data_IF_297355919848
#
_entry.id   IF_297355919848
#
_cell.length_a   1.000
_cell.length_b   1.000
_cell.length_c   1.000
_cell.angle_alpha   90.00
_cell.angle_beta   90.00
_cell.angle_gamma   90.00
#
_symmetry.space_group_name_H-M   'P 1'
#
loop_
_entity.id
_entity.type
_entity.pdbx_description
1 polymer ?
#
# COMPACT_ATOMS: atom_id res chain seq x y z
N UNK A 1 -5.68 -35.53 -22.52
CA UNK A 1 -6.63 -35.66 -22.85
C UNK A 1 -7.59 -34.54 -21.66
N UNK A 2 -6.97 -33.98 -20.63
CA UNK A 2 -7.46 -33.44 -19.85
C UNK A 2 -7.70 -31.85 -19.76
N UNK A 3 -7.13 -31.47 -20.78
CA UNK A 3 -7.19 -29.68 -20.97
C UNK A 3 -8.38 -29.81 -21.89
N UNK A 4 -9.12 -30.13 -22.68
CA UNK A 4 -10.23 -30.29 -23.37
C UNK A 4 -11.70 -30.33 -22.59
N UNK A 5 -11.77 -31.06 -21.80
CA UNK A 5 -12.72 -31.45 -21.06
C UNK A 5 -13.37 -30.48 -20.15
N UNK A 6 -12.19 -29.96 -19.68
CA UNK A 6 -12.37 -28.69 -18.68
C UNK A 6 -13.11 -27.25 -19.04
N UNK A 7 -12.47 -27.09 -20.52
CA UNK A 7 -13.28 -26.19 -21.07
C UNK A 7 -15.37 -25.90 -21.44
N UNK A 8 -15.55 -27.21 -21.22
CA UNK A 8 -17.08 -27.64 -21.25
C UNK A 8 -17.80 -26.93 -19.97
N UNK A 9 -18.87 -26.78 -20.53
CA UNK A 9 -20.02 -26.33 -19.18
C UNK A 9 -20.12 -27.90 -18.70
N UNK A 10 -20.21 -27.49 -16.94
CA UNK A 10 -20.57 -28.94 -16.47
C UNK A 10 -21.70 -29.57 -16.52
N UNK A 11 -22.25 -29.20 -16.89
CA UNK A 11 -23.83 -29.97 -17.69
C UNK A 11 -23.16 -30.50 -19.04
N UNK A 12 -22.48 -30.16 -20.23
CA UNK A 12 -21.76 -30.76 -21.42
C UNK A 12 -20.64 -31.96 -21.03
N UNK A 13 -20.41 -31.40 -19.74
CA UNK A 13 -18.98 -32.75 -18.81
C UNK A 13 -20.03 -34.17 -18.04
N UNK A 14 -20.95 -33.24 -17.77
CA UNK A 14 -21.41 -34.79 -16.84
C UNK A 14 -22.39 -35.45 -18.14
N UNK A 15 -23.14 -35.21 -19.31
CA UNK A 15 -23.03 -35.62 -20.41
C UNK A 15 -22.68 -36.39 -21.37
N UNK A 16 -21.39 -36.11 -21.15
CA UNK A 16 -20.30 -36.78 -21.93
C UNK A 16 -19.97 -38.26 -20.59
N UNK A 17 -19.31 -37.85 -19.75
CA UNK A 17 -19.05 -38.70 -18.85
C UNK A 17 -20.42 -39.99 -18.65
N UNK A 18 -22.01 -39.25 -18.94
CA UNK A 18 -23.11 -40.39 -18.70
C UNK A 18 -22.67 -41.33 -20.12
N UNK A 19 -22.82 -40.84 -21.03
CA UNK A 19 -22.53 -41.66 -22.14
C UNK A 19 -21.12 -42.73 -22.37
N UNK A 20 -20.12 -42.34 -21.73
CA UNK A 20 -18.93 -43.63 -21.51
C UNK A 20 -19.29 -44.16 -20.67
N UNK A 21 -19.99 -44.27 -19.65
CA UNK A 21 -20.08 -44.77 -18.36
C UNK A 21 -21.51 -45.59 -19.31
N UNK A 22 -22.61 -45.17 -19.65
CA UNK A 22 -23.53 -45.77 -20.87
C UNK A 22 -22.66 -47.39 -21.24
N UNK A 23 -21.62 -46.72 -22.47
CA UNK A 23 -21.04 -47.58 -23.32
C UNK A 23 -20.62 -48.62 -22.67
N UNK A 24 -19.67 -48.10 -21.75
CA UNK A 24 -18.70 -49.21 -20.64
C UNK A 24 -19.23 -50.53 -20.16
N UNK A 25 -20.73 -49.77 -19.74
CA UNK A 25 -21.74 -50.66 -18.67
C UNK A 25 -22.34 -51.66 -19.66
N UNK A 26 -22.67 -51.13 -20.76
CA UNK A 26 -23.15 -51.89 -21.86
C UNK A 26 -22.31 -53.01 -22.70
N UNK A 27 -21.08 -52.91 -22.72
CA UNK A 27 -20.26 -53.08 -22.87
C UNK A 27 -19.20 -54.35 -22.23
N UNK A 28 -19.52 -54.46 -20.94
CA UNK A 28 -19.31 -55.07 -19.66
C UNK A 28 -20.46 -55.76 -19.71
N UNK A 29 -21.29 -55.99 -19.21
CA UNK A 29 -22.94 -56.32 -19.38
C UNK A 29 -22.45 -57.52 -20.49
N UNK A 30 -22.76 -57.06 -21.69
CA UNK A 30 -22.63 -58.40 -22.66
C UNK A 30 -21.80 -59.12 -22.48
N UNK A 31 -20.70 -58.53 -22.45
CA UNK A 31 -19.86 -59.45 -22.50
C UNK A 31 -19.50 -60.35 -21.33
N UNK A 32 -19.97 -60.18 -19.91
CA UNK A 32 -20.33 -61.20 -19.06
C UNK A 32 -21.46 -62.03 -19.48
N UNK A 33 -22.52 -61.63 -19.77
CA UNK A 33 -23.42 -62.10 -20.18
C UNK A 33 -23.02 -63.18 -21.28
N UNK A 34 -22.52 -62.88 -22.29
CA UNK A 34 -22.30 -63.95 -23.35
C UNK A 34 -21.24 -65.15 -23.04
N UNK A 35 -20.22 -64.86 -21.98
CA UNK A 35 -19.68 -65.54 -21.45
C UNK A 35 -20.23 -66.95 -20.24
N UNK A 36 -20.90 -65.98 -19.78
CA UNK A 36 -21.46 -67.23 -18.37
C UNK A 36 -23.04 -67.67 -19.15
N UNK A 37 -23.97 -66.95 -19.80
CA UNK A 37 -25.37 -67.25 -19.82
C UNK A 37 -25.68 -67.64 -21.23
N UNK A 38 -24.93 -67.42 -22.16
CA UNK A 38 -24.76 -67.57 -23.60
C UNK A 38 -25.91 -66.47 -24.10
N UNK A 39 -26.36 -66.66 -25.04
CA UNK A 39 -27.79 -65.70 -25.66
C UNK A 39 -28.79 -66.48 -25.43
N UNK A 40 -29.82 -65.97 -24.47
CA UNK A 40 -31.14 -66.38 -23.75
C UNK A 40 -32.08 -64.72 -24.29
N UNK A 41 -33.95 -65.57 -23.62
CA UNK A 41 -34.52 -64.24 -23.53
C UNK A 41 -34.23 -63.05 -22.84
N UNK A 42 -33.50 -63.26 -22.16
CA UNK A 42 -33.13 -62.08 -20.83
C UNK A 42 -32.26 -60.80 -21.35
N UNK A 43 -30.87 -61.57 -22.38
CA UNK A 43 -29.41 -60.98 -22.64
C UNK A 43 -30.27 -59.22 -23.19
N UNK A 44 -31.19 -58.57 -23.97
CA UNK A 44 -31.90 -58.05 -23.95
C UNK A 44 -32.26 -57.48 -23.04
N UNK A 45 -32.91 -57.44 -22.10
CA UNK A 45 -33.25 -56.80 -20.93
C UNK A 45 -31.95 -56.62 -20.13
N UNK A 46 -31.15 -57.10 -20.05
CA UNK A 46 -29.67 -56.67 -19.52
C UNK A 46 -29.02 -55.84 -19.78
N UNK A 47 -29.11 -55.62 -21.21
CA UNK A 47 -28.50 -54.53 -22.02
C UNK A 47 -29.34 -53.52 -22.23
N UNK A 48 -30.51 -53.31 -22.10
CA UNK A 48 -31.35 -52.38 -21.35
C UNK A 48 -31.34 -52.01 -20.39
N UNK A 49 -30.95 -52.20 -19.62
CA UNK A 49 -30.86 -52.21 -18.16
C UNK A 49 -29.27 -51.61 -17.82
N UNK A 50 -28.51 -52.21 -18.14
CA UNK A 50 -27.05 -51.65 -18.13
C UNK A 50 -27.08 -50.07 -18.84
N UNK A 51 -28.12 -49.92 -20.19
CA UNK A 51 -27.91 -48.94 -20.99
C UNK A 51 -28.74 -47.67 -19.47
N UNK A 52 -29.63 -47.95 -19.49
CA UNK A 52 -30.42 -46.87 -18.44
C UNK A 52 -30.09 -46.81 -17.09
N UNK A 53 -29.22 -47.02 -16.32
CA UNK A 53 -28.80 -47.03 -14.63
C UNK A 53 -28.26 -45.94 -15.10
N UNK A 54 -27.05 -46.00 -15.70
CA UNK A 54 -26.07 -44.50 -15.79
C UNK A 54 -26.35 -43.23 -16.08
N UNK A 55 -27.63 -43.16 -16.77
CA UNK A 55 -28.50 -42.31 -16.80
C UNK A 55 -29.60 -41.58 -15.84
N UNK A 56 -29.93 -42.64 -15.16
CA UNK A 56 -30.90 -42.32 -14.09
C UNK A 56 -30.26 -42.26 -12.91
N UNK A 57 -28.75 -42.38 -12.86
CA UNK A 57 -28.06 -41.89 -11.36
C UNK A 57 -26.93 -40.44 -12.10
N UNK A 58 -26.44 -40.97 -13.25
CA UNK A 58 -25.91 -39.12 -13.86
C UNK A 58 -26.02 -38.07 -13.78
N UNK A 59 -27.93 -38.31 -14.46
CA UNK A 59 -28.46 -36.83 -14.64
C UNK A 59 -28.41 -36.01 -13.34
N UNK A 60 -29.17 -36.60 -12.25
CA UNK A 60 -29.56 -36.09 -11.15
C UNK A 60 -28.46 -35.31 -10.17
N UNK A 61 -27.36 -36.42 -10.15
CA UNK A 61 -25.80 -36.37 -9.50
C UNK A 61 -25.57 -34.60 -10.15
N UNK A 62 -25.32 -35.02 -11.48
CA UNK A 62 -24.75 -33.62 -11.85
C UNK A 62 -25.52 -32.49 -12.26
N UNK A 63 -26.66 -32.81 -11.89
CA UNK A 63 -27.88 -31.39 -11.69
C UNK A 63 -27.67 -30.61 -10.10
N UNK A 64 -27.61 -31.73 -9.53
CA UNK A 64 -26.96 -31.45 -7.88
C UNK A 64 -26.12 -30.51 -7.56
N UNK A 65 -25.02 -31.14 -8.25
CA UNK A 65 -22.91 -30.68 -8.09
C UNK A 65 -23.45 -28.80 -9.27
N UNK A 66 -24.10 -29.35 -10.29
CA UNK A 66 -23.90 -27.82 -10.97
C UNK A 66 -24.29 -26.87 -10.35
N UNK A 67 -25.72 -26.89 -8.98
CA UNK A 67 -26.05 -26.09 -7.93
C UNK A 67 -25.16 -25.97 -6.92
N UNK A 68 -24.45 -26.88 -6.43
CA UNK A 68 -23.07 -27.27 -5.52
C UNK A 68 -22.56 -26.04 -5.75
N UNK A 69 -22.12 -26.11 -7.04
CA UNK A 69 -20.96 -25.56 -7.54
C UNK A 69 -21.51 -23.86 -7.90
N UNK A 70 -22.57 -23.66 -8.35
CA UNK A 70 -23.09 -22.34 -8.51
C UNK A 70 -22.91 -21.69 -7.08
N UNK A 71 -23.68 -22.18 -6.09
CA UNK A 71 -23.77 -21.97 -4.73
C UNK A 71 -22.44 -21.27 -4.22
N UNK A 72 -21.25 -22.33 -4.25
CA UNK A 72 -19.85 -22.00 -4.19
C UNK A 72 -19.08 -20.84 -4.53
N UNK A 73 -19.37 -20.55 -6.00
CA UNK A 73 -19.00 -19.25 -6.71
C UNK A 73 -19.60 -18.30 -6.19
N UNK A 74 -20.37 -18.49 -6.10
CA UNK A 74 -21.71 -16.91 -5.52
C UNK A 74 -20.87 -16.77 -4.23
N UNK A 75 -20.94 -17.76 -2.97
CA UNK A 75 -20.22 -17.33 -1.58
C UNK A 75 -18.80 -17.13 -2.15
N UNK A 76 -18.23 -17.27 -2.82
CA UNK A 76 -16.60 -16.80 -3.28
C UNK A 76 -16.75 -15.95 -3.31
N UNK A 77 -17.69 -15.38 -4.57
CA UNK A 77 -17.35 -13.95 -4.94
C UNK A 77 -17.94 -13.15 -3.70
N UNK A 78 -19.15 -13.26 -2.90
CA UNK A 78 -19.60 -12.24 -2.10
C UNK A 78 -18.53 -12.42 -0.63
N UNK A 79 -17.81 -13.44 -0.70
CA UNK A 79 -16.61 -13.52 0.80
C UNK A 79 -15.63 -12.24 -0.27
N UNK A 80 -14.87 -12.46 -1.42
CA UNK A 80 -13.72 -11.60 -2.04
C UNK A 80 -14.90 -10.11 -2.38
N UNK A 81 -16.39 -9.79 -2.48
CA UNK A 81 -16.56 -8.90 -2.18
C UNK A 81 -16.62 -7.62 -0.80
N UNK A 82 -17.01 -9.01 0.03
CA UNK A 82 -16.62 -8.04 1.82
C UNK A 82 -15.61 -7.87 2.20
N UNK A 83 -14.43 -8.57 1.53
CA UNK A 83 -13.04 -8.24 1.78
C UNK A 83 -12.20 -7.17 0.82
N UNK A 84 -13.06 -6.85 -0.17
CA UNK A 84 -12.58 -5.71 -0.67
C UNK A 84 -13.14 -4.48 -0.03
N UNK A 85 -14.58 -4.40 0.19
CA UNK A 85 -15.08 -3.54 1.22
C UNK A 85 -14.33 -3.19 2.48
N UNK A 86 -14.03 -4.16 3.17
CA UNK A 86 -13.39 -4.32 4.88
C UNK A 86 -12.45 -3.63 4.92
N UNK A 87 -11.49 -4.22 3.57
CA UNK A 87 -9.91 -3.37 3.54
C UNK A 87 -10.41 -1.62 2.85
N UNK A 88 -11.29 -1.68 2.21
CA UNK A 88 -11.66 -0.12 1.70
C UNK A 88 -12.04 0.66 2.68
N UNK A 89 -13.23 -0.06 3.91
CA UNK A 89 -13.51 0.51 4.81
C UNK A 89 -12.01 1.08 6.31
N UNK A 90 -11.13 -0.10 6.40
CA UNK A 90 -10.22 0.20 6.89
C UNK A 90 -8.87 1.17 6.42
N UNK A 91 -9.01 1.14 5.12
CA UNK A 91 -8.26 1.91 4.41
C UNK A 91 -8.54 3.58 4.63
N UNK A 92 -9.92 3.52 4.26
CA UNK A 92 -10.99 4.95 4.75
C UNK A 92 -10.58 5.46 6.63
N UNK A 93 -10.98 3.97 7.42
CA UNK A 93 -10.49 4.30 8.64
C UNK A 93 -9.06 5.42 9.12
N UNK A 94 -7.96 3.85 8.22
CA UNK A 94 -6.66 4.84 8.45
C UNK A 94 -6.50 6.15 8.19
N UNK A 95 -7.30 6.63 6.84
CA UNK A 95 -7.16 7.66 6.35
C UNK A 95 -8.52 8.61 7.51
N UNK A 96 -9.04 8.85 8.45
CA UNK A 96 -9.48 9.66 9.24
C UNK A 96 -8.38 9.83 10.15
N UNK A 97 -7.25 9.17 10.65
CA UNK A 97 -6.51 9.86 11.66
C UNK A 97 -5.52 10.90 11.15
N UNK A 98 -6.33 12.05 11.25
CA UNK A 98 -6.09 13.22 10.86
C UNK A 98 -4.28 13.68 11.63
N UNK A 99 -4.37 13.12 12.73
CA UNK A 99 -3.49 13.42 13.88
C UNK A 99 -2.57 12.27 14.33
N UNK A 100 -1.17 12.41 14.41
CA UNK A 100 -0.06 11.28 14.90
C UNK A 100 -0.59 11.52 16.21
N UNK A 101 -0.79 9.87 16.64
CA UNK A 101 -1.01 9.84 18.38
C UNK A 101 -0.15 9.89 19.11
N UNK A 102 1.36 10.23 18.96
CA UNK A 102 2.23 10.53 19.29
C UNK A 102 2.72 11.99 19.47
N UNK A 103 2.98 12.51 18.69
CA UNK A 103 2.93 13.76 18.79
C UNK A 103 1.92 14.66 18.70
N UNK A 104 0.93 14.65 18.23
CA UNK A 104 -0.47 15.12 17.90
C UNK A 104 -0.42 15.88 16.76
N UNK A 105 0.76 16.22 16.29
CA UNK A 105 0.58 16.68 14.64
C UNK A 105 0.06 16.00 13.83
N UNK A 106 -0.27 16.76 12.67
CA UNK A 106 -0.79 15.83 11.50
C UNK A 106 -0.26 14.74 11.13
N UNK A 107 -0.98 13.55 10.76
CA UNK A 107 -0.15 12.47 9.99
C UNK A 107 0.38 12.47 8.65
N UNK A 108 1.00 11.41 7.90
CA UNK A 108 1.78 12.14 6.96
C UNK A 108 0.68 12.28 5.89
N UNK A 109 -0.37 11.57 5.73
CA UNK A 109 -1.14 11.51 4.96
C UNK A 109 -1.90 13.14 4.88
N UNK A 110 -2.33 13.46 5.45
CA UNK A 110 -3.26 14.52 6.39
C UNK A 110 -2.24 16.08 6.28
N UNK A 111 -0.93 15.72 6.37
CA UNK A 111 -0.07 17.19 5.86
C UNK A 111 0.20 17.08 4.28
N UNK A 112 -0.25 16.02 3.63
CA UNK A 112 0.10 16.03 2.26
C UNK A 112 -0.93 16.65 1.73
N UNK A 113 -1.78 15.98 2.24
CA UNK A 113 -4.06 16.70 1.37
C UNK A 113 -3.59 17.58 2.20
N UNK A 114 -3.51 18.91 3.32
CA UNK A 114 -3.52 20.44 3.51
C UNK A 114 -2.45 20.98 2.60
N UNK A 115 -1.07 20.40 2.38
CA UNK A 115 -0.23 21.10 1.47
C UNK A 115 -0.69 21.41 0.04
N UNK A 116 -1.43 19.99 -0.35
CA UNK A 116 -2.14 20.10 -1.62
C UNK A 116 -2.90 21.54 -1.96
N UNK A 117 -4.34 20.59 -1.23
CA UNK A 117 -5.30 22.01 -0.91
C UNK A 117 -4.40 23.55 -1.34
N UNK A 118 -3.87 23.86 0.15
CA UNK A 118 -3.47 25.47 0.28
C UNK A 118 -2.40 26.22 -0.42
N UNK A 119 -1.53 25.10 -1.49
CA UNK A 119 -0.80 25.59 -2.14
C UNK A 119 -1.54 25.90 -3.22
N UNK A 120 -2.51 26.28 -3.79
CA UNK A 120 -3.24 26.27 -4.80
C UNK A 120 -3.79 27.54 -4.75
N UNK A 121 -3.58 27.99 -3.47
CA UNK A 121 -4.66 29.43 -3.33
C UNK A 121 -3.26 30.82 -2.56
N UNK A 122 -2.40 29.96 -2.85
CA UNK A 122 -1.26 30.81 -1.80
C UNK A 122 -0.44 31.58 -3.09
N UNK A 123 -0.09 32.80 -2.85
CA UNK A 123 0.94 33.72 -4.06
C UNK A 123 2.31 33.32 -3.59
N UNK A 124 2.81 33.01 -2.35
CA UNK A 124 4.45 32.58 -2.21
C UNK A 124 4.33 31.65 -1.09
N UNK A 125 4.69 30.70 -1.25
CA UNK A 125 4.63 29.47 0.00
C UNK A 125 5.93 28.80 0.23
N UNK A 126 6.82 28.61 1.19
CA UNK A 126 7.61 27.57 1.80
C UNK A 126 7.58 26.17 2.20
N UNK A 127 7.92 25.42 1.85
CA UNK A 127 7.68 23.69 2.26
C UNK A 127 9.53 23.97 3.57
N UNK A 128 9.23 23.50 4.38
CA UNK A 128 10.43 22.46 4.85
C UNK A 128 10.53 21.30 5.51
N UNK A 129 11.16 21.14 5.40
CA UNK A 129 11.61 19.59 6.07
C UNK A 129 12.65 19.49 7.43
N UNK A 130 12.10 19.13 8.58
CA UNK A 130 12.99 19.14 9.48
C UNK A 130 12.57 17.68 9.94
N UNK A 131 14.53 17.13 10.20
CA UNK A 131 14.89 15.55 11.01
C UNK A 131 15.58 15.89 12.44
N UNK A 132 15.06 15.18 13.14
CA UNK A 132 16.59 15.33 14.23
C UNK A 132 17.43 14.76 14.43
N UNK A 133 18.90 15.69 14.60
CA UNK A 133 20.11 15.12 14.35
C UNK A 133 20.08 14.03 15.47
N UNK A 134 21.04 12.67 15.09
CA UNK A 134 21.32 11.53 15.98
C UNK A 134 20.40 11.17 16.49
N UNK A 135 19.16 11.24 16.23
CA UNK A 135 17.97 10.31 16.49
C UNK A 135 18.32 8.96 17.13
N UNK A 136 18.41 8.14 16.27
CA UNK A 136 19.22 6.93 16.06
C UNK A 136 19.88 7.02 17.85
N UNK A 137 21.39 7.85 18.14
CA UNK A 137 21.75 7.49 18.85
C UNK A 137 21.18 7.78 20.59
N UNK A 138 19.95 9.01 20.10
CA UNK A 138 18.88 9.23 21.35
C UNK A 138 18.53 7.69 21.63
N UNK A 139 17.78 7.06 20.71
CA UNK A 139 17.68 5.80 21.13
C UNK A 139 18.66 4.28 21.69
N UNK A 140 19.32 4.69 20.76
CA UNK A 140 20.66 3.87 21.34
C UNK A 140 21.23 4.00 23.00
N UNK A 141 20.84 5.22 23.55
CA UNK A 141 21.41 5.64 24.45
C UNK A 141 20.58 5.85 25.64
N UNK A 142 19.44 6.14 25.15
CA UNK A 142 18.01 6.11 25.94
C UNK A 142 17.24 5.50 26.14
N UNK A 143 17.09 5.21 25.10
CA UNK A 143 15.80 3.68 24.61
C UNK A 143 14.48 4.28 24.33
N UNK A 144 13.80 3.91 23.55
CA UNK A 144 13.00 3.91 22.18
C UNK A 144 11.63 4.93 23.05
N UNK A 145 11.36 5.08 24.24
CA UNK A 145 10.28 6.04 25.20
C UNK A 145 10.82 6.95 25.41
N UNK A 146 12.66 7.16 25.69
CA UNK A 146 12.89 8.41 26.11
C UNK A 146 13.12 9.43 24.21
N UNK A 147 13.49 8.45 23.64
CA UNK A 147 13.00 9.46 21.67
C UNK A 147 11.94 9.97 21.31
N UNK A 148 10.96 8.63 22.03
CA UNK A 148 8.99 9.31 22.18
C UNK A 148 9.20 10.60 22.45
N UNK A 149 9.64 10.71 23.74
CA UNK A 149 9.47 11.97 24.66
C UNK A 149 10.52 13.10 23.76
N UNK A 150 11.34 12.83 23.17
CA UNK A 150 11.75 13.87 22.16
C UNK A 150 10.95 14.32 21.01
N UNK A 151 10.34 13.49 20.71
CA UNK A 151 9.34 13.66 19.42
C UNK A 151 8.10 14.79 19.86
N UNK A 152 8.01 13.77 20.82
CA UNK A 152 6.28 14.76 21.64
C UNK A 152 7.18 16.53 21.73
N UNK A 153 8.23 16.55 22.62
CA UNK A 153 9.01 18.05 22.70
C UNK A 153 8.59 18.95 21.35
N UNK A 154 9.34 18.20 20.51
CA UNK A 154 9.16 19.21 18.96
C UNK A 154 8.00 19.03 18.41
N UNK A 155 7.08 18.31 18.66
CA UNK A 155 5.48 18.77 18.68
C UNK A 155 4.93 19.91 18.96
N UNK A 156 5.30 19.75 20.65
CA UNK A 156 4.82 21.19 21.36
C UNK A 156 5.48 22.13 20.94
N UNK A 157 6.83 22.30 20.65
CA UNK A 157 7.67 23.39 20.16
C UNK A 157 6.95 24.39 18.86
N UNK A 158 7.10 23.00 17.96
CA UNK A 158 5.87 23.76 16.55
C UNK A 158 5.15 24.19 16.75
N UNK A 159 3.78 23.90 17.57
CA UNK A 159 2.49 23.93 18.17
C UNK A 159 2.65 25.62 18.55
N UNK A 160 3.65 25.86 19.28
CA UNK A 160 3.98 27.20 20.35
C UNK A 160 4.61 27.95 18.89
N UNK A 161 5.70 27.73 18.14
CA UNK A 161 6.29 28.75 16.98
C UNK A 161 5.67 29.16 16.32
N UNK A 162 4.59 28.30 15.86
CA UNK A 162 4.07 28.33 14.14
C UNK A 162 2.64 29.10 14.30
N UNK A 163 1.97 29.88 13.01
CA UNK A 163 0.38 30.57 13.57
C UNK A 163 -0.18 29.71 13.04
N UNK A 164 -1.63 29.82 13.36
CA UNK A 164 -2.98 28.98 13.44
C UNK A 164 -2.75 28.49 11.53
N UNK A 165 -2.32 29.51 10.33
CA UNK A 165 -2.43 29.22 9.43
C UNK A 165 -1.47 28.13 8.72
N UNK A 166 -0.65 27.98 9.31
CA UNK A 166 0.94 27.16 8.94
C UNK A 166 0.50 25.62 9.46
N UNK A 167 0.96 24.89 8.16
CA UNK A 167 0.72 23.31 8.29
C UNK A 167 1.89 22.43 8.78
N UNK A 168 1.71 21.91 10.02
CA UNK A 168 2.46 20.66 10.40
C UNK A 168 2.73 19.35 11.24
N UNK A 169 3.09 18.90 10.35
CA UNK A 169 2.88 17.00 10.68
C UNK A 169 3.93 15.98 10.24
N UNK A 170 3.94 15.20 10.77
CA UNK A 170 5.31 13.97 11.38
C UNK A 170 5.27 13.71 9.87
N UNK A 171 5.89 13.47 9.23
CA UNK A 171 6.13 12.68 7.26
C UNK A 171 6.86 11.64 7.52
N UNK A 172 7.46 10.98 8.82
CA UNK A 172 8.57 10.24 9.05
C UNK A 172 8.82 9.76 10.52
N UNK A 173 9.67 8.65 10.57
CA UNK A 173 9.95 8.69 12.13
C UNK A 173 10.50 9.50 12.91
N UNK A 174 11.66 10.53 12.82
CA UNK A 174 12.07 11.52 13.19
C UNK A 174 11.77 12.68 12.35
N UNK A 175 11.26 12.73 10.97
CA UNK A 175 11.25 13.50 10.11
C UNK A 175 9.38 14.15 10.00
N UNK A 176 9.53 15.68 10.43
CA UNK A 176 8.58 16.16 10.40
C UNK A 176 8.62 17.18 8.95
N UNK A 177 7.31 17.64 8.70
CA UNK A 177 7.38 18.26 7.29
C UNK A 177 6.31 19.69 7.80
N UNK A 178 6.84 21.23 7.24
CA UNK A 178 6.62 22.49 7.70
C UNK A 178 5.76 23.12 6.60
N UNK A 179 4.45 23.50 6.07
CA UNK A 179 3.71 24.09 5.10
C UNK A 179 3.82 25.38 5.60
N UNK A 180 4.34 26.82 4.83
CA UNK A 180 4.29 27.93 5.68
C UNK A 180 3.39 28.61 4.18
N UNK A 181 2.34 28.80 4.16
CA UNK A 181 1.16 29.61 2.94
C UNK A 181 1.64 31.23 3.49
N UNK A 182 1.85 32.13 1.95
CA UNK A 182 1.80 33.72 2.21
C UNK A 182 3.11 33.89 2.65
N UNK A 183 4.43 32.78 2.69
CA UNK A 183 5.32 33.57 3.20
C UNK A 183 6.46 33.28 2.39
N UNK A 184 7.39 34.18 1.90
CA UNK A 184 8.44 34.24 0.81
C UNK A 184 9.81 33.02 1.65
N UNK A 185 10.58 32.96 0.39
CA UNK A 185 11.84 31.99 1.15
C UNK A 185 12.68 32.66 2.19
N UNK A 186 13.05 33.59 2.01
CA UNK A 186 13.77 34.48 3.46
C UNK A 186 13.03 34.53 4.51
N UNK A 187 11.57 35.02 4.59
CA UNK A 187 11.19 34.64 5.37
C UNK A 187 10.92 33.05 6.28
N UNK A 188 10.70 32.41 5.28
CA UNK A 188 11.26 30.80 5.73
C UNK A 188 12.44 30.26 6.33
N UNK A 189 13.24 30.89 5.53
CA UNK A 189 14.69 30.73 6.46
C UNK A 189 14.96 31.25 7.73
N UNK A 190 14.05 32.41 8.17
CA UNK A 190 14.13 33.19 9.17
C UNK A 190 13.86 32.76 10.34
N UNK A 191 12.22 31.91 9.95
CA UNK A 191 10.83 31.06 10.62
C UNK A 191 11.99 29.62 11.14
N UNK A 192 12.45 28.79 10.28
CA UNK A 192 13.47 27.96 10.28
C UNK A 192 14.05 28.30 11.13
N UNK A 193 15.05 29.30 11.52
CA UNK A 193 16.28 29.33 12.36
C UNK A 193 15.67 29.77 13.69
N UNK A 194 14.67 30.31 13.65
CA UNK A 194 13.77 30.51 15.29
C UNK A 194 13.10 28.94 15.51
N UNK A 195 13.14 28.15 14.83
CA UNK A 195 12.30 26.76 14.81
C UNK A 195 13.79 25.99 15.72
N UNK A 196 15.00 25.98 14.89
CA UNK A 196 16.08 25.26 14.93
C UNK A 196 16.78 25.62 16.34
N UNK A 197 16.81 27.05 16.93
CA UNK A 197 17.24 28.37 17.80
C UNK A 197 15.93 27.70 19.16
N UNK A 198 14.68 27.27 18.99
CA UNK A 198 14.11 26.97 20.32
C UNK A 198 14.52 25.67 20.56
N UNK A 199 14.35 24.70 19.60
CA UNK A 199 14.83 23.36 19.85
C UNK A 199 15.98 23.06 20.64
N UNK A 200 17.35 23.40 19.73
CA UNK A 200 18.25 23.81 20.55
C UNK A 200 18.59 24.17 22.12
N UNK A 201 17.63 25.71 22.29
CA UNK A 201 17.97 25.64 23.83
C UNK A 201 16.70 24.90 24.96
N UNK A 202 15.87 24.41 23.97
CA UNK A 202 14.83 23.46 24.91
C UNK A 202 15.52 22.70 25.82
N UNK A 203 15.10 22.81 27.67
CA UNK A 203 15.90 22.11 28.48
C UNK A 203 15.42 20.19 28.22
N UNK A 204 15.59 19.57 28.10
CA UNK A 204 15.43 18.13 27.24
C UNK A 204 16.27 17.13 28.73
N UNK A 205 15.72 16.73 29.23
CA UNK A 205 16.38 15.79 30.40
C UNK A 205 15.87 14.06 30.46
N UNK A 206 16.51 13.37 29.69
CA UNK A 206 16.55 12.01 29.37
C UNK A 206 15.81 11.35 30.83
N UNK A 207 17.09 11.50 31.55
CA UNK A 207 17.23 11.06 33.07
C UNK A 207 17.02 12.31 34.25
N UNK A 208 16.67 12.15 35.20
CA UNK A 208 16.93 13.02 36.20
C UNK A 208 18.16 13.86 36.23
N UNK A 209 18.15 14.99 36.27
CA UNK A 209 19.34 15.73 36.02
C UNK A 209 20.10 15.51 35.30
N UNK A 210 20.07 15.10 34.21
CA UNK A 210 20.70 15.24 32.76
C UNK A 210 19.65 15.46 31.99
N UNK A 211 20.98 16.67 31.36
CA UNK A 211 20.99 17.71 30.18
C UNK A 211 20.86 17.03 28.97
N UNK A 212 20.30 16.74 27.92
CA UNK A 212 20.58 16.92 26.36
C UNK A 212 20.29 17.51 25.42
N UNK A 213 20.70 17.77 24.90
CA UNK A 213 20.82 19.12 23.75
C UNK A 213 20.32 18.40 22.31
N UNK A 214 19.02 18.15 22.33
CA UNK A 214 18.38 17.67 21.14
C UNK A 214 18.80 19.36 19.86
N UNK A 215 19.08 19.14 18.20
CA UNK A 215 19.50 19.76 17.41
C UNK A 215 18.74 19.25 15.92
N UNK A 216 18.19 19.87 15.54
CA UNK A 216 17.57 19.59 14.05
C UNK A 216 18.39 20.14 13.08
N UNK A 217 18.35 19.68 11.73
CA UNK A 217 18.44 20.01 10.78
C UNK A 217 17.22 20.17 9.94
N UNK A 218 17.56 21.55 8.87
CA UNK A 218 15.96 21.78 8.25
C UNK A 218 16.39 22.19 6.61
N UNK A 219 15.75 21.18 6.08
CA UNK A 219 16.08 21.70 4.58
C UNK A 219 14.81 22.38 4.18
N UNK A 220 14.99 23.64 3.73
CA UNK A 220 13.88 24.86 3.26
C UNK A 220 13.92 25.01 1.64
N UNK A 221 12.66 24.94 0.98
CA UNK A 221 12.55 25.76 -0.59
C UNK A 221 11.02 26.18 -0.78
N UNK A 222 11.30 27.07 -1.13
CA UNK A 222 10.40 27.67 -2.35
C UNK A 222 9.47 27.20 -3.15
N UNK A 223 8.08 27.27 -3.05
CA UNK A 223 7.23 26.38 -4.03
C UNK A 223 6.74 27.33 -5.29
N UNK A 224 7.56 26.90 -6.54
CA UNK A 224 7.05 27.69 -7.20
C UNK A 224 5.53 27.18 -8.22
N UNK A 225 4.67 28.26 -9.01
CA UNK A 225 3.80 27.42 -9.25
C UNK A 225 3.53 26.81 -10.21
N UNK A 226 2.46 25.72 -10.20
CA UNK A 226 2.26 24.17 -10.58
C UNK A 226 3.64 23.10 -10.49
N UNK A 227 4.89 23.45 -9.43
CA UNK A 227 5.34 22.65 -9.44
C UNK A 227 4.80 20.90 -8.85
N UNK A 228 5.37 20.23 -9.43
CA UNK A 228 5.54 18.74 -8.97
C UNK A 228 5.49 18.54 -7.41
N UNK A 229 4.69 17.88 -7.36
CA UNK A 229 4.83 17.71 -5.41
C UNK A 229 5.94 16.79 -5.02
N UNK A 230 6.80 15.56 -5.81
CA UNK A 230 7.87 15.11 -6.23
C UNK A 230 8.85 15.85 -6.26
N UNK A 231 8.99 16.80 -7.34
CA UNK A 231 9.88 18.02 -7.26
C UNK A 231 9.97 18.89 -6.37
N UNK A 232 9.19 19.57 -5.55
CA UNK A 232 8.86 20.19 -4.20
C UNK A 232 9.90 19.65 -3.36
N UNK A 233 9.34 18.01 -2.87
CA UNK A 233 9.57 17.30 -2.04
C UNK A 233 11.37 17.01 -2.32
N UNK A 234 11.51 16.36 -3.28
CA UNK A 234 13.13 16.26 -3.90
C UNK A 234 14.30 17.65 -3.48
N UNK A 235 13.71 19.22 -3.80
CA UNK A 235 14.22 20.20 -3.25
C UNK A 235 14.21 20.17 -1.84
N UNK A 236 13.60 19.88 -1.05
CA UNK A 236 13.34 20.17 0.28
C UNK A 236 14.34 18.96 0.69
N UNK A 237 14.23 17.61 0.12
CA UNK A 237 14.86 16.81 0.83
C UNK A 237 16.53 17.00 0.34
N UNK A 238 17.24 18.01 -0.65
CA UNK A 238 18.06 17.88 -1.15
C UNK A 238 19.24 19.00 -0.07
N UNK A 239 17.85 20.14 0.28
CA UNK A 239 18.73 21.22 1.58
C UNK A 239 18.78 20.78 2.55
N UNK A 240 17.76 19.37 3.23
CA UNK A 240 17.96 18.73 4.02
C UNK A 240 19.07 17.90 4.27
N UNK A 241 19.38 17.11 3.54
CA UNK A 241 20.33 16.50 3.29
C UNK A 241 22.21 17.26 3.02
N UNK A 242 21.89 18.74 2.06
CA UNK A 242 23.27 19.24 2.49
C UNK A 242 23.21 19.94 3.87
N UNK A 243 22.22 20.15 4.81
CA UNK A 243 22.19 20.50 6.37
C UNK A 243 22.78 19.46 6.63
N UNK A 244 22.32 18.08 6.91
CA UNK A 244 22.88 16.88 7.76
C UNK A 244 24.80 16.86 7.13
N UNK A 245 25.11 17.47 5.83
CA UNK A 245 26.36 17.33 5.41
C UNK A 245 27.38 18.24 5.94
N UNK A 246 27.09 19.13 6.08
CA UNK A 246 26.97 20.88 6.31
C UNK A 246 27.34 20.75 8.09
N UNK A 247 27.64 19.75 8.55
CA UNK A 247 27.78 19.62 10.18
C UNK A 247 26.36 19.64 11.31
N UNK A 248 25.33 19.41 10.57
CA UNK A 248 24.01 19.49 10.99
C UNK A 248 23.62 20.43 11.98
N UNK A 249 22.38 20.89 12.62
CA UNK A 249 22.14 21.81 13.13
C UNK A 249 22.23 23.62 12.67
N UNK A 250 21.65 23.26 11.25
CA UNK A 250 21.46 24.36 10.31
C UNK A 250 20.05 24.62 9.68
N UNK A 251 19.99 25.23 8.85
CA UNK A 251 18.82 25.91 8.12
C UNK A 251 19.36 25.92 7.00
N UNK A 252 19.27 25.27 5.56
CA UNK A 252 19.35 25.21 4.09
C UNK A 252 18.55 25.79 3.70
N UNK A 253 18.36 26.20 2.51
CA UNK A 253 17.32 26.82 1.53
C UNK A 253 18.47 26.52 0.27
N UNK A 254 16.94 25.70 -0.54
CA UNK A 254 17.61 24.73 -1.60
C UNK A 254 17.65 26.24 -2.94
N UNK A 255 18.86 25.87 -3.48
CA UNK A 255 19.71 26.33 -4.54
C UNK A 255 19.67 25.67 -6.03
N UNK A 256 18.79 25.96 -7.10
CA UNK A 256 19.42 25.42 -7.96
C UNK A 256 20.36 25.13 -8.48
N UNK A 257 20.90 23.71 -8.59
CA UNK A 257 22.30 23.69 -8.90
C UNK A 257 23.12 22.65 -7.70
N UNK A 258 22.02 22.80 -6.28
CA UNK A 258 22.65 21.88 -5.44
C UNK A 258 22.70 19.77 -5.86
N UNK A 259 23.55 19.56 -5.34
CA UNK A 259 23.10 17.58 -5.59
C UNK A 259 22.89 17.31 -4.62
N UNK A 260 21.95 16.93 -5.77
CA UNK A 260 20.60 15.84 -5.13
C UNK A 260 21.34 14.76 -4.40
N UNK A 261 20.61 14.32 -2.86
CA UNK A 261 20.51 13.19 -2.54
C UNK A 261 20.30 11.98 -3.33
N UNK A 262 22.05 10.75 -3.41
CA UNK A 262 21.63 9.61 -4.07
C UNK A 262 20.71 8.83 -3.58
N UNK A 263 19.77 8.67 -4.49
CA UNK A 263 18.52 7.67 -4.35
C UNK A 263 19.45 6.09 -4.25
N UNK A 264 19.08 5.33 -2.91
CA UNK A 264 19.82 4.21 -2.95
C UNK A 264 19.55 3.42 -4.31
N UNK A 265 20.76 2.86 -4.65
CA UNK A 265 20.04 1.86 -5.82
C UNK A 265 18.87 1.15 -5.92
N UNK A 266 17.98 0.32 -4.57
CA UNK A 266 17.41 -0.21 -4.75
C UNK A 266 16.23 0.11 -5.95
N UNK A 267 15.92 1.55 -5.83
CA UNK A 267 14.96 2.26 -6.53
C UNK A 267 14.97 2.57 -7.74
N UNK A 268 16.18 2.16 -8.71
CA UNK A 268 16.20 2.40 -10.36
C UNK A 268 15.67 1.31 -10.69
N UNK A 269 15.43 -0.40 -10.51
CA UNK A 269 15.19 -1.11 -10.99
C UNK A 269 13.44 -1.27 -10.64
N UNK A 270 12.82 -0.30 -10.28
CA UNK A 270 11.33 -0.18 -10.54
C UNK A 270 11.18 0.55 -11.56
N UNK A 271 11.58 1.50 -12.00
CA UNK A 271 11.39 2.46 -13.30
C UNK A 271 11.89 2.02 -14.52
N UNK A 272 12.82 1.05 -14.29
CA UNK A 272 13.03 0.33 -15.96
C UNK A 272 11.93 -0.88 -15.96
N UNK A 273 10.95 -0.85 -16.44
CA UNK A 273 10.29 -1.67 -17.63
C UNK A 273 9.93 -1.15 -18.85
N UNK A 274 11.05 -1.76 -19.74
CA UNK A 274 11.56 -1.39 -20.87
C UNK A 274 9.73 -1.73 -21.56
N UNK A 275 9.56 -0.40 -22.50
CA UNK A 275 7.86 -0.66 -23.12
C UNK A 275 8.30 -1.38 -24.04
N UNK A 276 8.11 -2.39 -23.83
CA UNK A 276 8.47 -3.58 -25.35
C UNK A 276 7.42 -2.91 -26.39
N UNK A 277 7.40 -2.03 -27.08
CA UNK A 277 6.82 -1.81 -28.61
C UNK A 277 6.84 -3.26 -29.30
N UNK A 278 5.73 -4.04 -29.06
CA UNK A 278 5.31 -5.28 -29.96
C UNK A 278 4.62 -4.67 -31.00
N UNK A 279 6.14 -4.42 -32.19
CA UNK A 279 6.32 -4.40 -33.80
C UNK A 279 5.06 -6.12 -34.02
N UNK A 280 4.07 -5.54 -34.56
CA UNK A 280 3.48 -5.62 -35.37
C UNK A 280 3.19 -5.73 -36.91
N UNK A 281 3.81 -6.71 -37.46
CA UNK A 281 4.45 -6.60 -39.11
C UNK A 281 2.40 -6.36 -39.81
N UNK A 282 2.15 -5.85 -40.76
CA UNK A 282 1.25 -6.46 -41.73
C UNK A 282 1.95 -5.07 -42.86
#
# INVERSE_FOLDING_TARGET
MNTRMSSLSPVRQTAIISAIAALLSVAFTGTVYLLFFGMDERFWSAINMSFLIPWAITIPLGLYMSKQRFKLVQLTNRLKETQIKLRQANKALEQRVNIDGMTGLLSRDSFFSQLDALRADSEASVLMIVDVDHFKKINDNFGHLVGDKALVLLGDIFRKTLRKNDVVGRIGGEEFGIFLPDTSASEGQIIGEIIRHEIENTIFEPHHKMRHVITVSIGVTDIAPHQDRAALMGNADTALFTAKRCGRNQVVLFEPGMSAKPRPVHDRVQDFKPILVQSNFR
#
